data_IF_811264681531
#
_entry.id   IF_811264681531
#
_cell.length_a   1.000
_cell.length_b   1.000
_cell.length_c   1.000
_cell.angle_alpha   90.00
_cell.angle_beta   90.00
_cell.angle_gamma   90.00
#
_symmetry.space_group_name_H-M   'P 1'
#
loop_
_entity.id
_entity.type
_entity.pdbx_description
1 polymer ?
#
# COMPACT_ATOMS: atom_id res chain seq x y z
N UNK A 1 -4.45 -4.62 14.01
CA UNK A 1 -3.70 -2.98 13.61
C UNK A 1 -5.07 -1.99 13.25
N UNK A 2 -4.53 -0.48 13.76
CA UNK A 2 -5.83 0.23 13.04
C UNK A 2 -5.28 0.76 12.20
N UNK A 3 -5.76 1.26 10.91
CA UNK A 3 -5.17 1.90 9.59
C UNK A 3 -5.46 2.88 9.78
N UNK A 4 -6.72 3.22 10.06
CA UNK A 4 -7.19 4.32 9.81
C UNK A 4 -6.82 5.90 10.56
N UNK A 5 -6.28 5.34 11.28
CA UNK A 5 -5.99 6.63 12.19
C UNK A 5 -3.91 6.94 12.28
N UNK A 6 -3.45 6.37 11.50
CA UNK A 6 -1.98 6.11 11.33
C UNK A 6 -1.48 7.61 10.78
N UNK A 7 -2.51 7.81 9.89
CA UNK A 7 -2.13 8.97 8.56
C UNK A 7 -2.57 10.17 9.32
N UNK A 8 -2.14 11.57 9.40
CA UNK A 8 -2.69 12.63 9.78
C UNK A 8 -3.37 13.26 8.51
N UNK A 9 -2.40 13.06 7.28
CA UNK A 9 -3.28 14.06 5.95
C UNK A 9 -3.97 13.02 5.11
N UNK A 10 -4.21 11.58 5.39
CA UNK A 10 -5.21 11.07 4.46
C UNK A 10 -5.74 9.94 5.46
N UNK A 11 -7.00 9.47 4.66
CA UNK A 11 -7.63 8.79 5.28
C UNK A 11 -7.70 7.62 4.70
N UNK A 12 -7.10 6.52 5.66
CA UNK A 12 -6.52 4.81 4.87
C UNK A 12 -7.97 3.60 5.35
N UNK A 13 -7.86 2.95 4.69
CA UNK A 13 -8.82 2.54 4.14
C UNK A 13 -8.14 0.72 3.54
N UNK A 14 -9.08 -0.36 3.73
CA UNK A 14 -8.58 -1.71 3.37
C UNK A 14 -9.10 -1.29 1.50
N UNK A 15 -8.36 -1.73 0.76
CA UNK A 15 -8.91 -1.60 -0.75
C UNK A 15 -9.97 -3.20 -0.97
N UNK A 16 -10.77 -3.00 -1.42
CA UNK A 16 -11.38 -3.92 -1.81
C UNK A 16 -11.72 -4.51 -3.41
N UNK A 17 -12.63 -5.49 -3.88
CA UNK A 17 -12.17 -5.87 -5.51
C UNK A 17 -12.88 -4.93 -5.90
N UNK A 18 -13.81 -4.23 -5.53
CA UNK A 18 -15.10 -3.18 -6.15
C UNK A 18 -13.99 -1.88 -6.52
N UNK A 19 -12.26 -1.62 -5.36
CA UNK A 19 -11.66 -0.61 -5.99
C UNK A 19 -10.88 -0.54 -6.79
N UNK A 20 -10.79 -1.81 -7.50
CA UNK A 20 -10.31 -2.53 -8.59
C UNK A 20 -9.68 -0.89 -9.93
N UNK A 21 -10.84 -0.60 -10.14
CA UNK A 21 -10.91 0.53 -11.59
C UNK A 21 -10.31 1.88 -10.99
N UNK A 22 -10.54 2.35 -9.67
CA UNK A 22 -9.39 3.43 -8.97
C UNK A 22 -7.85 2.37 -8.53
N UNK A 23 -7.56 1.77 -8.50
CA UNK A 23 -6.47 1.54 -8.45
C UNK A 23 -5.58 1.49 -9.78
N UNK A 24 -6.68 0.54 -10.50
CA UNK A 24 -6.02 0.69 -12.24
C UNK A 24 -5.90 1.80 -12.69
N UNK A 25 -6.64 3.13 -12.48
CA UNK A 25 -6.68 4.51 -12.92
C UNK A 25 -5.36 4.94 -12.64
N UNK A 26 -5.11 5.06 -11.01
CA UNK A 26 -3.90 5.26 -10.59
C UNK A 26 -2.64 5.01 -11.25
N UNK A 27 -2.67 3.68 -11.22
CA UNK A 27 -1.40 2.93 -11.67
C UNK A 27 -0.93 3.34 -13.13
N UNK A 28 -2.23 3.06 -14.02
CA UNK A 28 -1.96 3.62 -15.55
C UNK A 28 -1.57 4.86 -16.06
N UNK A 29 -1.36 5.77 -15.02
CA UNK A 29 -0.79 7.49 -15.37
C UNK A 29 0.68 7.42 -14.55
N UNK A 30 0.76 6.22 -14.17
CA UNK A 30 2.65 5.84 -14.05
C UNK A 30 3.00 5.38 -14.62
N UNK A 31 3.07 5.29 -15.94
CA UNK A 31 3.96 4.63 -17.29
C UNK A 31 5.27 4.61 -17.19
N UNK A 32 6.16 5.79 -16.95
CA UNK A 32 7.57 5.21 -16.87
C UNK A 32 7.75 4.26 -15.86
N UNK A 33 7.12 4.47 -14.20
CA UNK A 33 7.78 3.15 -13.74
C UNK A 33 6.86 2.10 -14.44
N UNK A 34 5.93 1.22 -15.21
CA UNK A 34 6.00 0.45 -15.96
C UNK A 34 6.31 -0.43 -17.36
N UNK A 35 7.05 1.01 -17.78
CA UNK A 35 8.33 0.85 -19.14
C UNK A 35 9.39 -0.08 -17.91
N UNK A 36 9.67 0.47 -17.09
CA UNK A 36 11.01 0.20 -16.40
C UNK A 36 10.91 -1.17 -15.59
N UNK A 37 9.40 -1.22 -15.15
CA UNK A 37 9.05 -2.84 -14.30
C UNK A 37 7.92 -3.41 -15.17
N UNK A 38 7.89 -4.25 -16.33
CA UNK A 38 6.90 -5.06 -17.00
C UNK A 38 6.98 -6.20 -15.86
N UNK A 39 5.42 -6.36 -16.22
CA UNK A 39 4.26 -6.50 -18.03
C UNK A 39 3.37 -4.94 -16.92
N UNK A 40 2.75 -4.54 -17.88
CA UNK A 40 1.62 -3.34 -17.28
C UNK A 40 1.19 -3.70 -17.09
N UNK A 41 0.41 -2.92 -16.10
CA UNK A 41 -1.06 -3.04 -14.81
C UNK A 41 -2.20 -3.81 -15.26
N UNK A 42 -2.81 -4.91 -14.99
CA UNK A 42 -3.76 -4.76 -15.79
C UNK A 42 -4.84 -4.91 -14.41
N UNK A 43 -6.38 -4.98 -14.64
CA UNK A 43 -7.66 -5.33 -13.59
C UNK A 43 -6.76 -7.15 -13.08
N UNK A 44 -6.90 -7.54 -13.63
CA UNK A 44 -6.39 -9.41 -13.06
C UNK A 44 -5.05 -9.13 -12.66
N UNK A 45 -3.73 -8.34 -12.87
CA UNK A 45 -3.10 -8.01 -11.86
C UNK A 45 -3.02 -7.58 -10.80
N UNK A 46 -4.17 -6.46 -10.54
CA UNK A 46 -4.09 -6.09 -9.40
C UNK A 46 -4.69 -7.08 -8.34
N UNK A 47 -6.19 -7.72 -8.78
CA UNK A 47 -7.02 -8.67 -8.12
C UNK A 47 -5.85 -9.73 -7.67
N UNK A 48 -4.67 -9.99 -8.33
CA UNK A 48 -3.90 -11.26 -7.67
C UNK A 48 -3.13 -10.65 -6.82
N UNK A 49 -2.29 -9.62 -7.10
CA UNK A 49 -1.51 -8.49 -5.93
C UNK A 49 -2.09 -8.10 -4.41
N UNK A 50 -4.01 -7.71 -4.46
CA UNK A 50 -4.57 -7.78 -3.44
C UNK A 50 -4.94 -9.09 -2.56
N UNK A 51 -4.50 -9.92 -3.01
CA UNK A 51 -4.25 -11.67 -2.23
C UNK A 51 -3.23 -12.09 -1.93
N UNK A 52 -2.01 -11.97 -2.87
CA UNK A 52 -0.48 -12.40 -3.08
C UNK A 52 0.23 -12.43 -1.71
N UNK A 53 0.64 -13.52 -1.72
CA UNK A 53 1.48 -13.52 0.14
C UNK A 53 2.65 -14.53 -0.24
N UNK A 54 3.82 -14.31 0.68
CA UNK A 54 4.84 -14.92 0.38
C UNK A 54 4.57 -16.59 0.72
N UNK A 55 5.30 -17.76 0.22
CA UNK A 55 4.48 -18.66 0.66
C UNK A 55 4.69 -19.08 1.84
N UNK A 56 5.66 -18.47 2.51
CA UNK A 56 6.08 -19.11 4.39
C UNK A 56 4.30 -18.21 4.62
N UNK A 57 3.77 -17.12 3.85
CA UNK A 57 2.61 -16.56 4.93
C UNK A 57 1.39 -17.11 4.27
N UNK A 58 1.10 -17.85 3.71
CA UNK A 58 -0.07 -18.41 2.71
C UNK A 58 -1.58 -18.82 3.75
N UNK A 59 -1.06 -19.15 4.81
CA UNK A 59 -1.75 -19.85 6.02
C UNK A 59 -2.63 -18.51 6.34
N UNK A 60 -1.97 -17.52 6.36
CA UNK A 60 -1.96 -16.49 7.55
C UNK A 60 -2.51 -15.24 6.71
N UNK A 61 -3.49 -14.93 5.90
CA UNK A 61 -4.28 -14.40 4.88
C UNK A 61 -4.05 -13.11 5.66
N UNK A 62 -5.14 -13.11 6.43
CA UNK A 62 -5.02 -11.84 7.52
C UNK A 62 -4.31 -10.83 7.40
N UNK A 63 -3.06 -11.53 7.77
CA UNK A 63 -1.91 -10.35 7.76
C UNK A 63 -1.44 -9.51 6.39
N UNK A 64 -2.29 -10.00 5.28
CA UNK A 64 -1.72 -9.22 4.49
C UNK A 64 -3.27 -8.06 3.88
N UNK A 65 -2.62 -6.84 3.67
CA UNK A 65 -3.36 -5.90 3.56
C UNK A 65 -3.14 -5.08 2.26
N UNK A 66 -3.92 -4.53 1.71
CA UNK A 66 -3.83 -3.47 0.47
C UNK A 66 -4.62 -2.56 0.77
N UNK A 67 -3.71 -1.12 1.06
CA UNK A 67 -4.03 -0.01 1.39
C UNK A 67 -4.27 1.10 0.31
N UNK A 68 -5.42 1.58 0.95
CA UNK A 68 -5.79 2.87 -0.19
C UNK A 68 -5.55 3.93 0.78
N UNK A 69 -4.99 5.65 0.57
CA UNK A 69 -4.88 6.83 0.89
C UNK A 69 -5.63 7.78 0.44
N UNK A 70 -6.76 8.39 0.97
CA UNK A 70 -7.67 9.08 0.31
C UNK A 70 -7.38 10.50 1.30
N UNK A 71 -7.85 11.52 -0.05
CA UNK A 71 -7.59 12.90 0.47
C UNK A 71 -8.71 13.49 0.81
N UNK A 72 -9.19 14.81 1.38
CA UNK A 72 -10.36 15.14 1.94
C UNK A 72 -11.58 15.35 0.86
N UNK A 73 -11.02 15.06 -0.41
CA UNK A 73 -12.23 14.92 -1.69
C UNK A 73 -12.38 13.53 -1.57
N UNK A 74 -12.28 13.15 -1.04
CA UNK A 74 -12.04 11.41 -1.00
C UNK A 74 -11.87 10.56 -2.34
N UNK A 75 -10.52 11.38 -3.31
CA UNK A 75 -9.94 10.67 -4.06
C UNK A 75 -8.50 10.30 -3.53
N UNK A 76 -8.65 8.77 -4.46
CA UNK A 76 -7.10 7.51 -4.10
C UNK A 76 -5.67 8.57 -4.62
N UNK A 77 -4.78 8.80 -3.54
CA UNK A 77 -3.61 9.65 -4.17
C UNK A 77 -2.65 8.46 -3.93
N UNK A 78 -2.77 7.19 -3.08
CA UNK A 78 -1.59 6.14 -3.09
C UNK A 78 -2.65 5.21 -3.00
N UNK A 79 -1.91 4.49 -3.22
CA UNK A 79 -1.88 2.47 -2.83
C UNK A 79 -0.70 2.05 -2.44
N UNK A 80 -0.96 0.91 -1.56
CA UNK A 80 0.43 0.40 -0.52
C UNK A 80 -0.45 -1.23 -0.13
N UNK A 81 0.52 -2.22 -0.62
CA UNK A 81 0.45 -3.33 -0.57
C UNK A 81 1.19 -3.70 0.90
N UNK A 82 0.95 -4.36 1.78
CA UNK A 82 1.75 -4.09 3.02
C UNK A 82 1.20 -5.83 3.73
N UNK A 83 2.44 -6.42 4.32
CA UNK A 83 2.46 -7.87 5.06
C UNK A 83 2.39 -7.70 6.28
N UNK A 84 1.73 -7.87 7.46
CA UNK A 84 2.05 -7.59 9.17
C UNK A 84 3.18 -9.44 8.94
N UNK A 85 3.88 -9.03 10.03
CA UNK A 85 4.36 -9.99 10.91
C UNK A 85 5.54 -10.89 9.62
N UNK A 86 5.87 -10.11 9.21
CA UNK A 86 6.96 -10.54 8.19
C UNK A 86 7.63 -9.72 7.95
N UNK A 87 9.25 -10.30 6.94
CA UNK A 87 9.98 -11.50 7.56
C UNK A 87 9.85 -12.35 8.86
N UNK A 88 9.86 -11.18 10.46
CA UNK A 88 9.33 -11.85 11.47
C UNK A 88 8.23 -11.47 11.88
N UNK A 89 8.24 -12.13 13.21
CA UNK A 89 6.73 -11.08 14.30
C UNK A 89 6.95 -9.70 14.50
N UNK A 90 8.17 -9.43 14.48
CA UNK A 90 8.37 -7.60 14.65
C UNK A 90 8.63 -6.86 13.47
N UNK A 91 8.35 -7.25 12.66
CA UNK A 91 8.79 -6.71 11.15
C UNK A 91 7.37 -6.35 10.01
N UNK A 92 7.61 -5.59 9.80
CA UNK A 92 6.12 -5.55 8.49
C UNK A 92 6.92 -5.34 7.32
N UNK A 93 6.52 -5.82 6.02
CA UNK A 93 7.12 -5.81 4.53
C UNK A 93 6.20 -4.95 3.58
N UNK A 94 6.79 -4.08 3.19
CA UNK A 94 5.79 -2.75 1.98
C UNK A 94 6.36 -4.11 0.64
N UNK A 95 5.56 -4.45 -0.10
CA UNK A 95 5.55 -5.23 -1.19
C UNK A 95 5.69 -4.06 -2.26
N UNK A 96 4.42 -3.02 -2.26
CA UNK A 96 4.21 -1.94 -3.36
C UNK A 96 4.17 -0.89 -2.76
N UNK A 97 4.49 0.36 -3.33
CA UNK A 97 4.05 1.59 -2.88
C UNK A 97 4.17 2.10 -4.18
N UNK A 98 2.68 3.09 -4.38
CA UNK A 98 2.81 4.25 -5.13
C UNK A 98 1.39 4.69 -4.82
N UNK A 99 2.29 6.16 -5.74
CA UNK A 99 1.30 7.60 -5.70
C UNK A 99 0.69 7.98 -7.01
N UNK A 100 -0.48 8.81 -6.91
CA UNK A 100 -0.66 9.22 -7.90
C UNK A 100 -0.18 10.64 -8.28
N UNK A 101 0.22 10.02 -10.22
CA UNK A 101 1.36 11.03 -10.27
C UNK A 101 1.46 12.12 -10.25
N UNK A 102 0.00 12.69 -10.05
CA UNK A 102 0.16 14.51 -9.71
C UNK A 102 0.39 15.14 -8.33
N UNK A 103 0.67 13.81 -7.22
CA UNK A 103 0.83 14.26 -5.99
C UNK A 103 2.56 13.80 -5.88
N UNK A 104 3.18 13.39 -6.60
CA UNK A 104 4.87 12.54 -6.93
C UNK A 104 5.08 14.36 -6.74
N UNK A 105 6.79 13.95 -6.16
CA UNK A 105 7.55 15.18 -6.45
C UNK A 105 7.33 15.95 -5.27
N UNK A 106 6.21 15.73 -4.09
CA UNK A 106 6.13 17.00 -3.29
C UNK A 106 6.45 16.54 -1.65
N UNK A 107 7.20 15.03 -1.30
CA UNK A 107 7.86 14.86 -0.33
C UNK A 107 6.09 13.86 0.23
N UNK A 108 5.74 13.81 -0.25
CA UNK A 108 3.95 13.42 -0.06
C UNK A 108 4.18 11.87 0.88
N UNK A 109 5.08 10.98 -0.58
CA UNK A 109 5.41 9.44 -0.26
C UNK A 109 6.38 9.19 1.26
N UNK A 110 7.27 10.04 1.50
CA UNK A 110 7.95 10.01 2.14
C UNK A 110 7.15 10.23 3.49
N UNK A 111 6.56 11.61 3.70
CA UNK A 111 5.55 11.62 4.76
C UNK A 111 4.22 10.57 5.63
N UNK A 112 3.91 10.05 4.29
CA UNK A 112 3.09 8.59 4.82
C UNK A 112 3.79 7.51 5.19
N UNK A 113 5.18 7.15 4.80
CA UNK A 113 6.38 6.37 5.43
C UNK A 113 6.24 6.42 6.60
N UNK A 114 6.39 7.60 6.88
CA UNK A 114 7.24 8.14 8.27
C UNK A 114 6.07 7.79 9.08
N UNK A 115 4.86 8.56 8.86
CA UNK A 115 3.86 8.16 9.60
C UNK A 115 3.60 6.81 9.74
N UNK A 116 3.66 6.37 8.89
CA UNK A 116 3.51 4.51 9.16
C UNK A 116 4.53 3.70 10.07
N UNK A 117 6.06 4.41 10.10
CA UNK A 117 6.77 3.88 10.90
C UNK A 117 6.79 4.18 12.12
N UNK A 118 5.88 5.56 12.64
CA UNK A 118 5.73 6.08 13.78
C UNK A 118 5.01 4.65 14.14
N UNK A 119 3.70 4.81 13.71
CA UNK A 119 2.71 4.44 14.49
C UNK A 119 3.12 2.65 14.30
N UNK A 120 3.90 2.17 13.65
CA UNK A 120 4.32 1.03 13.55
C UNK A 120 5.57 0.85 15.07
N UNK A 121 6.35 1.77 15.16
CA UNK A 121 6.44 1.59 16.36
C UNK A 121 6.25 1.47 17.47
N UNK A 122 5.08 2.86 17.64
CA UNK A 122 4.28 2.68 19.22
C UNK A 122 3.50 1.24 19.40
N UNK A 123 3.47 0.20 17.71
CA UNK A 123 2.95 -0.76 18.83
C UNK A 123 3.85 -2.11 18.66
N UNK A 124 5.53 -1.61 18.53
CA UNK A 124 6.34 -2.28 18.76
C UNK A 124 7.07 -3.08 18.17
N UNK A 125 6.72 -2.98 16.54
CA UNK A 125 7.34 -3.45 15.30
C UNK A 125 8.97 -2.79 15.30
N UNK A 126 9.81 -3.41 15.15
CA UNK A 126 11.29 -2.71 15.30
C UNK A 126 12.06 -2.89 13.62
N UNK A 127 11.02 -3.50 12.66
CA UNK A 127 11.61 -3.17 11.09
C UNK A 127 10.72 -3.11 10.20
N UNK A 128 11.00 -2.09 9.09
CA UNK A 128 10.08 -2.56 8.08
C UNK A 128 10.91 -2.72 6.99
N UNK A 129 10.21 -2.97 5.81
CA UNK A 129 11.26 -3.79 4.73
C UNK A 129 10.82 -3.64 3.65
#
# INVERSE_FOLDING_TARGET
>A
MNYINFSKSYHVRMLIERDIPLILSLCEKNTQFYEHCPPFVTAESIRDDMCALPQRKMDEPQDKYYLGFFDDAEQLVAVMDFIDHYPTEQSCFIGFFMMERSVQGHGIGSRIITELCVYLHSLGYEYIR
#
